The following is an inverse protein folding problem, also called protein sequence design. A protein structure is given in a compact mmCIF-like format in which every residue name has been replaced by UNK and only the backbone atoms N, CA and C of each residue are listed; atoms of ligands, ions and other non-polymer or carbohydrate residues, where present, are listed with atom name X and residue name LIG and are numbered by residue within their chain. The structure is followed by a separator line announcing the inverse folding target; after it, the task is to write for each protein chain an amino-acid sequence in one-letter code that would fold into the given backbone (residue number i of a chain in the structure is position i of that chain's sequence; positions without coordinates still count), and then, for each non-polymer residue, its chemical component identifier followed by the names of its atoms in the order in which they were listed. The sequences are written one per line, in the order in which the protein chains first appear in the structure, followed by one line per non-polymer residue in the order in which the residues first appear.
data_IF_867000128027
#
_entry.id   IF_867000128027
#
_cell.length_a   1.000
_cell.length_b   1.000
_cell.length_c   1.000
_cell.angle_alpha   90.00
_cell.angle_beta   90.00
_cell.angle_gamma   90.00
#
_symmetry.space_group_name_H-M   'P 1'
#
loop_
_entity.id
_entity.type
_entity.pdbx_description
1 polymer ?
#
# COMPACT_ATOMS: atom_id res chain seq x y z
N UNK A 1 -18.40 -7.70 17.74
CA UNK A 1 -17.29 -7.49 16.44
C UNK A 1 -17.41 -6.40 15.85
N UNK A 2 -16.79 -5.94 14.81
CA UNK A 2 -16.69 -4.57 14.26
C UNK A 2 -18.15 -4.86 13.11
N UNK A 3 -19.18 -4.11 12.64
CA UNK A 3 -19.58 -4.30 11.48
C UNK A 3 -18.69 -5.21 10.52
N UNK A 4 -19.27 -5.90 9.95
CA UNK A 4 -18.54 -6.71 8.68
C UNK A 4 -17.98 -5.86 7.52
N UNK A 5 -18.55 -4.74 7.43
CA UNK A 5 -18.38 -3.29 6.24
C UNK A 5 -16.99 -2.85 7.47
N UNK A 6 -16.68 -2.53 8.27
CA UNK A 6 -14.96 -2.18 8.90
C UNK A 6 -14.42 -2.76 9.27
N UNK A 7 -14.93 -4.09 9.35
CA UNK A 7 -13.81 -5.09 9.12
C UNK A 7 -13.06 -5.66 7.69
N UNK A 8 -13.88 -5.47 6.99
CA UNK A 8 -13.27 -5.54 5.50
C UNK A 8 -12.87 -4.71 4.87
N UNK A 9 -13.08 -3.56 5.04
CA UNK A 9 -12.55 -2.12 5.14
C UNK A 9 -10.90 -2.28 5.29
N UNK A 10 -10.85 -2.30 7.04
CA UNK A 10 -9.63 -2.52 7.57
C UNK A 10 -8.65 -3.35 6.61
N UNK A 11 -9.06 -4.76 7.13
CA UNK A 11 -8.32 -5.57 5.77
C UNK A 11 -8.02 -5.07 4.14
N UNK A 12 -8.74 -4.78 3.57
CA UNK A 12 -8.37 -4.36 2.63
C UNK A 12 -7.58 -2.52 2.64
N UNK A 13 -7.43 -1.96 3.28
CA UNK A 13 -6.53 -0.76 3.89
C UNK A 13 -5.39 -1.61 4.48
N UNK A 14 -4.82 -2.48 5.26
CA UNK A 14 -3.74 -3.39 5.60
C UNK A 14 -3.25 -3.81 4.26
N UNK A 15 -4.19 -4.77 3.61
CA UNK A 15 -3.71 -5.59 2.00
C UNK A 15 -2.82 -3.36 1.20
N UNK A 16 -3.12 -2.92 0.80
CA UNK A 16 -3.08 -1.86 0.07
C UNK A 16 -1.62 -1.02 1.03
N UNK A 17 -1.55 -1.10 2.29
CA UNK A 17 -0.26 -0.78 3.04
C UNK A 17 0.65 -1.48 2.50
N UNK A 18 0.56 -2.95 3.26
CA UNK A 18 1.48 -4.03 2.68
C UNK A 18 2.17 -3.94 1.49
N UNK A 19 1.14 -3.58 0.64
CA UNK A 19 1.15 -3.92 -1.59
C UNK A 19 2.15 -2.42 -1.43
N UNK A 20 2.04 -1.62 -1.00
CA UNK A 20 2.60 -0.03 -1.23
C UNK A 20 4.46 -0.61 -0.41
N UNK A 21 4.44 -0.93 0.31
CA UNK A 21 5.49 -1.25 1.37
C UNK A 21 6.48 -2.54 0.51
N UNK A 22 5.82 -3.46 0.16
CA UNK A 22 6.46 -4.29 -0.44
C UNK A 22 7.31 -3.96 -1.92
N UNK A 23 6.22 -2.97 -2.81
CA UNK A 23 6.82 -2.45 -3.90
C UNK A 23 8.07 -1.45 -4.06
N UNK A 24 8.24 -0.75 -3.00
CA UNK A 24 9.28 0.04 -2.73
C UNK A 24 10.47 -0.65 -1.81
N UNK A 25 9.89 -2.07 -1.02
CA UNK A 25 11.06 -2.73 -0.38
C UNK A 25 11.41 -2.10 0.81
N UNK A 26 10.02 -1.55 1.23
CA UNK A 26 10.09 -1.38 2.81
C UNK A 26 9.25 -2.40 3.83
N UNK A 27 9.80 -2.25 4.79
CA UNK A 27 8.63 -2.99 6.48
C UNK A 27 7.25 -2.69 6.38
N UNK A 28 6.03 -3.34 6.42
CA UNK A 28 4.63 -2.28 6.77
C UNK A 28 4.44 -1.47 7.54
N UNK A 29 6.10 -1.28 8.81
CA UNK A 29 5.82 -0.39 9.48
C UNK A 29 6.26 0.82 9.37
N UNK A 30 7.12 0.68 7.90
CA UNK A 30 7.18 2.18 7.09
C UNK A 30 6.44 3.39 6.90
N UNK A 31 5.15 2.26 6.57
CA UNK A 31 3.88 3.32 5.89
C UNK A 31 3.28 3.96 7.53
N UNK A 32 2.48 3.62 8.41
CA UNK A 32 2.64 3.71 9.98
C UNK A 32 3.21 5.32 9.75
N UNK A 33 4.56 5.50 9.47
CA UNK A 33 5.58 6.93 9.88
C UNK A 33 5.04 7.74 8.29
N UNK A 34 4.22 7.34 7.39
CA UNK A 34 3.54 8.57 6.22
C UNK A 34 2.44 9.08 6.85
N UNK A 35 2.25 10.23 5.83
CA UNK A 35 0.92 10.91 6.19
C UNK A 35 0.16 10.49 5.04
N UNK A 36 -1.30 10.28 4.89
CA UNK A 36 -2.38 9.91 4.06
C UNK A 36 -2.02 11.01 2.72
N UNK A 37 -1.14 11.74 2.54
CA UNK A 37 -1.21 12.46 1.12
C UNK A 37 -0.05 11.55 0.85
N UNK A 38 1.18 11.24 1.46
CA UNK A 38 2.78 10.77 0.93
C UNK A 38 2.24 9.32 0.85
N UNK A 39 1.61 8.50 1.32
CA UNK A 39 0.96 7.11 1.04
C UNK A 39 0.24 7.14 -0.22
N UNK A 40 -0.71 7.93 -0.33
CA UNK A 40 -1.69 8.02 -1.70
C UNK A 40 -0.18 8.98 -2.86
N UNK A 41 0.75 9.48 -2.68
CA UNK A 41 1.88 9.44 -3.44
C UNK A 41 2.64 8.88 -4.08
N UNK A 42 3.14 7.82 -3.30
CA UNK A 42 3.42 6.51 -2.80
C UNK A 42 2.69 5.53 -4.17
N UNK A 43 1.29 5.26 -3.76
CA UNK A 43 0.62 4.42 -4.39
C UNK A 43 0.67 4.93 -5.82
N UNK A 44 0.25 5.90 -6.05
CA UNK A 44 0.09 6.03 -7.42
C UNK A 44 2.00 6.52 -8.44
N UNK A 45 2.88 6.54 -7.87
CA UNK A 45 4.05 6.05 -8.17
C UNK A 45 4.37 4.67 -8.80
N UNK A 46 4.17 4.07 -7.78
CA UNK A 46 3.54 2.34 -7.42
C UNK A 46 2.51 2.11 -8.85
N UNK A 47 1.88 2.79 -9.10
CA UNK A 47 1.35 2.26 -10.38
C UNK A 47 1.67 3.07 -11.48
N UNK A 48 2.00 3.89 -11.60
CA UNK A 48 3.32 4.34 -12.72
C UNK A 48 4.08 3.52 -13.19
N UNK A 49 4.98 3.44 -12.19
CA UNK A 49 5.89 2.03 -12.42
C UNK A 49 5.53 1.10 -13.15
N UNK A 50 4.24 0.34 -12.49
CA UNK A 50 3.55 -0.93 -12.93
C UNK A 50 2.92 -1.00 -14.16
N UNK A 51 2.77 0.81 -14.82
CA UNK A 51 1.87 0.94 -15.84
C UNK A 51 3.07 1.07 -17.10
N UNK A 52 4.28 1.37 -16.59
CA UNK A 52 5.69 1.52 -17.53
C UNK A 52 6.44 0.32 -17.77
N UNK A 53 5.68 -1.24 -16.75
CA UNK A 53 6.00 -2.14 -17.07
C UNK A 53 6.95 -2.41 -16.35
N UNK A 54 7.62 -1.82 -15.59
CA UNK A 54 8.80 -2.56 -14.42
C UNK A 54 7.52 -3.56 -13.41
N UNK A 55 8.61 -4.31 -13.07
CA UNK A 55 8.40 -5.94 -12.39
C UNK A 55 9.06 -6.28 -11.34
N UNK A 56 8.45 -5.83 -10.09
CA UNK A 56 9.50 -7.51 -8.98
C UNK A 56 10.05 -8.04 -9.23
N UNK A 57 11.26 -8.25 -9.58
CA UNK A 57 12.05 -9.13 -9.70
C UNK A 57 11.65 -10.11 -8.78
N UNK A 58 11.60 -11.85 -9.16
CA UNK A 58 11.80 -13.09 -7.50
C UNK A 58 12.94 -13.54 -8.11
#
# INVERSE_FOLDING_TARGET
MPPADKAEFQRQLLAACADVAWWFGWTPQAIDDLDVADFAAFQKEAARQIKAGYRKGF
#
